data_IF_376772513757
#
_entry.id   IF_376772513757
#
_cell.length_a   1.000
_cell.length_b   1.000
_cell.length_c   1.000
_cell.angle_alpha   90.00
_cell.angle_beta   90.00
_cell.angle_gamma   90.00
#
_symmetry.space_group_name_H-M   'P 1'
#
loop_
_entity.id
_entity.type
_entity.pdbx_description
1 polymer ?
#
# COMPACT_ATOMS: atom_id res chain seq x y z
N UNK A 1 -10.03 10.20 1.71
CA UNK A 1 -10.15 9.47 1.52
C UNK A 1 -10.72 8.83 0.34
N UNK A 2 -10.31 7.86 -0.29
CA UNK A 2 -10.84 7.14 -1.24
C UNK A 2 -10.96 5.50 -0.94
N UNK A 3 -12.07 4.74 -1.64
CA UNK A 3 -12.47 3.43 -1.38
C UNK A 3 -12.50 2.80 -2.92
N UNK A 4 -12.36 1.53 -3.07
CA UNK A 4 -12.13 0.56 -4.13
C UNK A 4 -12.42 -1.02 -3.67
N UNK A 5 -13.64 -1.38 -4.43
CA UNK A 5 -13.33 -3.14 -4.52
C UNK A 5 -12.46 -3.96 -5.29
N UNK A 6 -11.99 -5.06 -4.74
CA UNK A 6 -10.90 -5.31 -5.39
C UNK A 6 -12.02 -6.78 -5.52
N UNK A 7 -11.74 -7.51 -6.49
CA UNK A 7 -12.79 -8.20 -6.84
C UNK A 7 -12.49 -10.14 -6.11
N UNK A 8 -11.39 -10.21 -6.14
CA UNK A 8 -10.83 -11.26 -5.48
C UNK A 8 -9.37 -11.08 -5.19
N UNK A 9 -8.30 -11.88 -3.71
CA UNK A 9 -7.41 -11.85 -2.97
C UNK A 9 -6.99 -13.27 -3.39
N UNK A 10 -5.81 -13.03 -2.87
CA UNK A 10 -4.83 -14.38 -2.84
C UNK A 10 -5.30 -15.65 -1.88
N UNK A 11 -6.15 -14.86 -0.86
CA UNK A 11 -6.08 -15.80 0.34
C UNK A 11 -7.94 -15.90 0.31
N UNK A 12 -8.75 -15.30 -0.27
CA UNK A 12 -10.13 -15.26 -0.57
C UNK A 12 -10.21 -15.83 -2.04
N UNK A 13 -10.00 -16.24 -2.25
CA UNK A 13 -10.18 -16.27 -3.91
C UNK A 13 -11.77 -16.50 -5.20
N UNK A 14 -12.48 -15.95 -4.41
CA UNK A 14 -13.95 -15.80 -4.84
C UNK A 14 -14.56 -14.60 -3.97
N UNK A 15 -14.16 -14.20 -2.89
CA UNK A 15 -14.67 -13.19 -1.87
C UNK A 15 -13.63 -11.69 -2.30
N UNK A 16 -14.18 -10.56 -3.15
CA UNK A 16 -13.70 -9.46 -2.85
C UNK A 16 -13.71 -8.70 -1.47
N UNK A 17 -12.77 -7.65 -1.45
CA UNK A 17 -12.80 -6.93 -0.23
C UNK A 17 -12.65 -5.23 -0.92
N UNK A 18 -13.00 -4.15 -0.09
CA UNK A 18 -13.14 -3.12 -0.61
C UNK A 18 -11.52 -2.80 0.52
N UNK A 19 -10.53 -1.69 -0.22
CA UNK A 19 -9.18 -1.05 -0.18
C UNK A 19 -9.58 0.11 0.34
N UNK A 20 -9.33 0.66 0.91
CA UNK A 20 -9.39 2.04 2.04
C UNK A 20 -7.68 2.48 1.67
N UNK A 21 -7.52 3.68 1.18
CA UNK A 21 -6.70 4.53 0.92
C UNK A 21 -6.92 6.40 1.48
N UNK A 22 -6.24 6.65 2.83
CA UNK A 22 -6.42 7.59 3.81
C UNK A 22 -5.80 8.76 2.72
N UNK A 23 -6.30 10.01 3.21
CA UNK A 23 -5.61 11.20 2.23
C UNK A 23 -4.57 11.59 3.53
N UNK A 24 -3.47 11.39 2.98
CA UNK A 24 -2.40 11.67 4.18
C UNK A 24 -1.97 13.33 4.04
N UNK A 25 -1.88 13.88 2.82
CA UNK A 25 -1.35 15.55 2.46
C UNK A 25 -0.13 14.74 1.95
N UNK A 26 0.81 15.80 1.95
CA UNK A 26 2.21 16.31 1.01
C UNK A 26 2.46 15.39 -0.30
N UNK A 27 3.66 15.20 -0.72
CA UNK A 27 3.77 14.57 -2.22
C UNK A 27 3.36 13.34 -2.17
N UNK A 28 3.27 12.20 -1.56
CA UNK A 28 3.16 11.19 -1.25
C UNK A 28 1.80 10.78 -1.04
N UNK A 29 0.86 11.54 -1.34
CA UNK A 29 -0.25 11.49 -1.01
C UNK A 29 -0.51 10.31 -1.71
N UNK A 30 -1.58 8.73 -1.31
CA UNK A 30 -2.22 8.04 -2.67
C UNK A 30 -3.12 8.21 -3.07
N UNK A 31 -4.33 8.99 -2.33
CA UNK A 31 -5.43 9.56 -2.73
C UNK A 31 -5.49 10.50 -4.38
N UNK A 32 -4.35 11.46 -4.00
CA UNK A 32 -4.32 12.28 -5.41
C UNK A 32 -3.40 11.80 -5.95
N UNK A 33 -2.67 10.30 -5.72
CA UNK A 33 -1.37 9.98 -6.86
C UNK A 33 -3.18 8.96 -7.54
N UNK A 34 -3.88 8.30 -6.84
CA UNK A 34 -4.64 7.86 -7.52
C UNK A 34 -5.56 8.32 -8.42
N UNK A 35 -5.86 9.58 -8.30
CA UNK A 35 -7.31 10.41 -8.89
C UNK A 35 -6.19 10.68 -10.17
N UNK A 36 -4.65 11.03 -9.81
CA UNK A 36 -3.94 11.73 -10.72
C UNK A 36 -3.88 10.41 -11.96
N UNK A 37 -3.26 9.54 -11.77
CA UNK A 37 -3.70 8.15 -12.56
C UNK A 37 -4.44 8.04 -13.22
N UNK A 38 -5.73 8.20 -12.83
CA UNK A 38 -6.87 7.99 -13.73
C UNK A 38 -7.43 9.04 -14.87
N UNK A 39 -6.56 9.99 -14.54
CA UNK A 39 -6.86 11.60 -15.62
C UNK A 39 -5.57 11.12 -16.75
N UNK A 40 -4.39 10.61 -15.89
CA UNK A 40 -3.57 10.38 -16.92
C UNK A 40 -4.09 9.31 -18.11
N UNK A 41 -4.73 8.01 -18.33
CA UNK A 41 -4.94 7.11 -17.98
C UNK A 41 -6.76 6.88 -17.69
N UNK A 42 -7.48 7.38 -18.87
CA UNK A 42 -8.97 7.42 -18.41
C UNK A 42 -9.47 5.78 -18.73
N UNK A 43 -10.14 5.19 -18.31
CA UNK A 43 -11.01 3.98 -19.17
C UNK A 43 -11.95 4.43 -19.79
N UNK A 44 -12.35 3.42 -20.46
CA UNK A 44 -14.22 3.28 -21.24
C UNK A 44 -14.67 2.61 -19.95
N UNK A 45 -15.81 3.64 -19.96
CA UNK A 45 -16.81 3.53 -19.06
C UNK A 45 -17.21 1.78 -19.02
N UNK A 46 -18.02 1.70 -20.70
CA UNK A 46 -18.28 0.04 -21.00
C UNK A 46 -17.55 -0.72 -20.39
N UNK A 47 -15.92 -0.65 -20.28
CA UNK A 47 -15.18 -1.66 -19.67
C UNK A 47 -14.20 -1.81 -18.29
N UNK A 48 -15.34 -0.59 -17.78
CA UNK A 48 -14.80 -0.48 -16.61
C UNK A 48 -14.51 -1.57 -15.83
N UNK A 49 -15.47 -2.75 -15.52
CA UNK A 49 -15.55 -3.85 -14.87
C UNK A 49 -14.13 -5.10 -14.90
N UNK A 50 -13.34 -4.29 -16.44
CA UNK A 50 -12.23 -5.57 -16.95
C UNK A 50 -11.33 -4.73 -16.70
N UNK A 51 -11.30 -3.64 -17.10
CA UNK A 51 -10.08 -2.44 -16.84
C UNK A 51 -9.44 -3.00 -15.58
N UNK A 52 -7.78 -2.93 -15.31
CA UNK A 52 -7.17 -3.36 -14.36
C UNK A 52 -7.17 -1.64 -13.64
N UNK A 53 -6.73 -1.93 -12.54
CA UNK A 53 -7.40 -0.63 -11.82
C UNK A 53 -6.06 -0.13 -11.98
N UNK A 54 -5.01 -0.08 -12.12
CA UNK A 54 -3.73 0.25 -12.24
C UNK A 54 -3.07 0.20 -13.95
N UNK A 55 -4.29 0.28 -14.88
CA UNK A 55 -4.05 0.48 -16.33
C UNK A 55 -3.64 1.40 -16.48
N UNK A 56 -2.33 2.06 -17.66
CA UNK A 56 -1.46 2.78 -18.28
C UNK A 56 -2.12 2.83 -19.24
N UNK A 57 -1.52 3.92 -20.23
CA UNK A 57 -1.59 4.83 -21.67
C UNK A 57 -0.46 4.96 -21.47
N UNK A 58 0.66 4.41 -22.67
CA UNK A 58 1.81 5.29 -22.48
C UNK A 58 1.64 6.33 -23.67
N UNK A 59 0.80 6.53 -24.73
CA UNK A 59 0.20 7.42 -25.52
C UNK A 59 -0.75 7.43 -25.60
N UNK A 60 -1.60 8.47 -26.19
CA UNK A 60 -3.23 8.63 -26.16
C UNK A 60 -3.75 8.33 -27.07
N UNK A 61 -2.86 7.67 -28.15
CA UNK A 61 -3.42 6.65 -29.23
C UNK A 61 -3.43 5.25 -29.26
N UNK A 62 -2.58 4.85 -27.90
CA UNK A 62 -2.49 3.64 -27.47
C UNK A 62 -4.08 2.47 -26.82
N UNK A 63 -3.74 1.40 -26.65
CA UNK A 63 -4.80 0.68 -25.92
C UNK A 63 -3.81 0.41 -24.53
N UNK A 64 -5.02 0.96 -23.31
CA UNK A 64 -4.28 0.83 -21.78
C UNK A 64 -3.80 -0.55 -22.18
N UNK A 65 -2.74 -0.86 -20.58
CA UNK A 65 -1.89 -2.18 -20.69
C UNK A 65 -2.09 -2.32 -18.99
N UNK A 66 -2.26 -3.36 -18.63
CA UNK A 66 -2.08 -3.34 -17.25
C UNK A 66 -0.65 -3.49 -16.50
N UNK A 67 -0.40 -2.65 -15.38
CA UNK A 67 0.41 -2.54 -14.98
C UNK A 67 1.08 -3.61 -13.92
N UNK A 68 1.94 -4.80 -15.10
CA UNK A 68 2.72 -5.85 -14.08
C UNK A 68 3.86 -5.52 -13.38
N UNK A 69 3.79 -6.44 -12.49
CA UNK A 69 4.90 -6.26 -11.17
C UNK A 69 6.67 -5.70 -12.09
N UNK A 70 6.83 -6.47 -13.30
CA UNK A 70 8.21 -6.36 -13.98
C UNK A 70 8.05 -5.08 -13.87
N UNK A 71 6.85 -3.89 -15.14
CA UNK A 71 7.65 -2.93 -15.50
C UNK A 71 7.37 -2.00 -14.24
N UNK A 72 6.75 -2.17 -12.93
CA UNK A 72 6.58 -1.54 -12.08
C UNK A 72 7.58 -1.40 -10.93
N UNK A 73 8.34 -2.78 -11.25
CA UNK A 73 9.84 -2.80 -10.43
C UNK A 73 10.61 -2.43 -11.17
N UNK A 74 10.90 -2.38 -12.62
CA UNK A 74 11.71 -1.75 -13.38
C UNK A 74 11.67 -0.19 -13.40
N UNK A 75 10.74 -0.07 -13.34
CA UNK A 75 10.38 2.02 -13.23
C UNK A 75 11.12 2.47 -12.00
N UNK A 76 10.54 2.00 -11.13
CA UNK A 76 10.74 1.85 -9.73
C UNK A 76 11.96 2.33 -9.82
N UNK A 77 12.57 1.13 -9.56
CA UNK A 77 14.22 0.87 -9.55
C UNK A 77 15.23 1.89 -10.62
N UNK A 78 15.21 2.06 -11.92
CA UNK A 78 15.22 3.23 -12.09
C UNK A 78 15.30 4.50 -11.61
N UNK A 79 14.32 4.88 -11.35
CA UNK A 79 13.69 6.12 -10.57
C UNK A 79 14.97 6.62 -9.22
N UNK A 80 14.85 5.72 -8.90
CA UNK A 80 15.43 4.69 -7.24
C UNK A 80 17.43 4.77 -7.95
N UNK A 81 17.98 4.16 -8.78
CA UNK A 81 19.04 4.50 -9.43
C UNK A 81 19.60 6.04 -10.28
N UNK A 82 18.52 6.51 -10.23
CA UNK A 82 19.08 7.70 -11.21
C UNK A 82 19.05 8.84 -9.73
N UNK A 83 18.58 8.36 -8.71
CA UNK A 83 18.67 9.23 -7.32
C UNK A 83 19.99 9.24 -6.74
N UNK A 84 20.62 8.17 -6.65
CA UNK A 84 22.25 7.06 -6.11
C UNK A 84 21.19 6.42 -5.02
N UNK A 85 20.01 5.96 -4.95
CA UNK A 85 19.39 4.91 -4.24
C UNK A 85 19.38 3.39 -4.24
N UNK A 86 19.71 2.26 -3.29
CA UNK A 86 19.46 1.14 -3.37
C UNK A 86 18.12 0.69 -3.96
N UNK A 87 18.09 -0.50 -4.86
CA UNK A 87 17.03 -1.26 -5.08
C UNK A 87 16.15 -2.13 -4.30
N UNK A 88 15.32 -2.12 -4.68
CA UNK A 88 13.86 -2.81 -4.06
C UNK A 88 13.29 -3.89 -4.90
N UNK A 89 13.05 -4.68 -3.95
CA UNK A 89 11.48 -5.86 -4.82
C UNK A 89 10.46 -5.63 -3.79
N UNK A 90 9.78 -6.21 -4.81
CA UNK A 90 7.93 -5.98 -4.92
C UNK A 90 7.65 -6.47 -3.20
N UNK A 91 8.42 -7.65 -2.34
CA UNK A 91 8.79 -7.86 -1.01
C UNK A 91 8.41 -6.73 -0.22
N UNK A 92 9.35 -5.97 -0.62
CA UNK A 92 10.21 -4.52 -0.11
C UNK A 92 8.70 -4.04 0.68
N UNK A 93 7.84 -3.27 -0.26
CA UNK A 93 6.93 -2.65 -0.40
C UNK A 93 5.87 -3.51 1.09
N UNK A 94 5.57 -4.36 1.13
CA UNK A 94 4.96 -5.29 2.64
C UNK A 94 5.27 -4.94 3.53
N UNK A 95 6.90 -4.89 3.52
CA UNK A 95 8.02 -4.74 4.96
C UNK A 95 7.99 -3.53 5.25
N UNK A 96 8.01 -2.42 4.25
CA UNK A 96 7.53 -0.93 4.81
C UNK A 96 6.32 -0.35 5.03
N UNK A 97 5.16 -1.39 4.05
CA UNK A 97 3.89 -0.97 4.96
C UNK A 97 3.74 -1.57 5.87
N UNK A 98 3.55 -2.74 6.38
CA UNK A 98 3.53 -3.49 7.47
C UNK A 98 4.20 -2.22 8.33
N UNK A 99 5.74 -2.21 8.78
CA UNK A 99 6.54 -1.43 9.69
C UNK A 99 6.04 0.10 9.79
N UNK A 100 5.70 0.40 8.52
CA UNK A 100 5.38 1.81 9.19
C UNK A 100 3.87 2.05 9.93
N UNK A 101 3.30 0.95 9.58
CA UNK A 101 1.72 1.07 10.66
C UNK A 101 1.69 0.77 11.91
N UNK A 102 3.21 -0.21 12.28
CA UNK A 102 3.34 -0.60 13.39
C UNK A 102 4.01 0.49 14.16
N UNK A 103 5.27 0.92 14.03
CA UNK A 103 5.21 2.42 14.02
C UNK A 103 4.28 3.79 14.65
N UNK A 104 3.24 3.48 14.14
CA UNK A 104 2.10 4.50 13.92
C UNK A 104 1.48 3.60 14.99
N UNK A 105 1.54 2.99 16.35
CA UNK A 105 1.12 2.03 17.08
C UNK A 105 -0.33 1.84 16.29
N UNK A 106 -0.75 1.13 15.33
CA UNK A 106 -1.67 0.02 14.84
C UNK A 106 -1.51 -1.03 15.27
N UNK A 107 -2.66 -1.63 16.00
CA UNK A 107 -2.43 -2.78 16.76
C UNK A 107 -2.40 -3.95 15.58
N UNK A 108 -1.33 -5.28 15.89
CA UNK A 108 -0.86 -6.00 14.91
C UNK A 108 -1.96 -6.82 14.08
N UNK A 109 -3.47 -6.85 14.57
CA UNK A 109 -4.00 -7.68 14.30
C UNK A 109 -5.32 -6.70 13.19
N UNK A 110 -4.94 -5.12 13.16
CA UNK A 110 -5.41 -4.39 12.16
C UNK A 110 -4.82 -3.99 11.38
N UNK A 111 -3.24 -4.23 11.67
CA UNK A 111 -2.04 -4.31 10.36
C UNK A 111 -2.44 -5.46 9.51
N UNK A 112 -2.44 -6.96 10.08
CA UNK A 112 -3.67 -8.17 9.65
C UNK A 112 -4.21 -7.88 8.54
N UNK A 113 -5.47 -7.49 9.05
CA UNK A 113 -6.58 -6.66 8.18
C UNK A 113 -6.09 -5.94 7.06
N UNK A 114 -5.39 -4.84 7.24
CA UNK A 114 -5.01 -4.67 6.12
C UNK A 114 -4.00 -4.84 5.07
N UNK A 115 -3.36 -5.72 5.49
CA UNK A 115 -2.51 -6.56 4.06
C UNK A 115 -3.12 -8.03 4.03
N UNK A 116 -4.15 -8.45 4.14
CA UNK A 116 -4.84 -9.57 4.05
C UNK A 116 -3.75 -11.10 4.43
N UNK A 117 -3.26 -11.04 5.70
CA UNK A 117 -2.88 -11.74 6.07
C UNK A 117 -3.48 -12.69 7.85
N UNK A 118 -3.61 -14.19 6.76
CA UNK A 118 -4.40 -15.15 7.61
C UNK A 118 -3.51 -15.30 8.96
N UNK A 119 -2.31 -15.27 8.91
CA UNK A 119 -1.36 -16.15 9.83
C UNK A 119 -0.10 -14.87 10.22
N UNK A 120 0.54 -15.14 11.07
CA UNK A 120 1.61 -14.23 12.01
C UNK A 120 2.42 -13.78 10.98
N UNK A 121 2.82 -14.57 9.82
CA UNK A 121 3.71 -13.90 8.98
C UNK A 121 4.00 -12.24 8.71
N UNK A 122 3.46 -11.63 9.17
CA UNK A 122 3.30 -10.45 9.81
C UNK A 122 4.82 -9.89 10.52
N UNK A 123 4.90 -10.80 11.28
CA UNK A 123 5.90 -10.40 12.28
C UNK A 123 7.10 -10.59 11.77
N UNK A 124 7.63 -11.25 10.86
CA UNK A 124 8.25 -11.18 9.97
C UNK A 124 8.62 -9.83 9.29
N UNK A 125 7.99 -9.55 8.99
CA UNK A 125 7.58 -8.13 8.27
C UNK A 125 7.87 -6.95 9.12
N UNK A 126 8.33 -6.88 10.59
CA UNK A 126 8.30 -5.56 10.86
C UNK A 126 10.50 -5.61 11.54
N UNK A 127 10.41 -4.41 10.95
CA UNK A 127 12.14 -3.72 11.06
C UNK A 127 11.94 -3.08 12.02
N UNK A 128 12.91 -2.80 12.29
CA UNK A 128 12.98 -1.85 13.68
C UNK A 128 12.27 -1.65 15.04
N UNK A 129 12.10 -2.56 15.47
CA UNK A 129 11.17 -3.30 16.70
C UNK A 129 11.80 -2.26 17.74
N UNK A 130 12.45 -1.80 17.96
CA UNK A 130 13.42 -0.28 19.19
C UNK A 130 12.12 0.56 18.80
N UNK A 131 11.96 1.34 17.28
CA UNK A 131 10.98 2.27 17.24
C UNK A 131 9.71 2.13 17.77
N UNK A 132 9.07 0.64 17.33
CA UNK A 132 7.73 0.46 17.84
C UNK A 132 7.61 0.31 18.95
N UNK A 133 8.18 -0.49 20.07
CA UNK A 133 8.62 -0.52 21.03
C UNK A 133 8.06 0.77 22.10
N UNK A 134 8.88 2.10 21.63
CA UNK A 134 9.35 2.98 22.11
C UNK A 134 7.72 3.55 22.65
N UNK A 135 6.80 3.82 21.44
CA UNK A 135 5.43 4.08 21.31
C UNK A 135 4.96 2.93 21.99
N UNK A 136 5.02 2.28 22.54
CA UNK A 136 4.15 1.06 23.58
C UNK A 136 4.51 1.42 24.89
N UNK A 137 5.67 1.62 24.83
CA UNK A 137 6.51 2.08 26.51
C UNK A 137 5.53 3.53 26.20
N UNK A 138 5.48 4.51 25.90
CA UNK A 138 5.07 6.20 26.37
C UNK A 138 3.63 5.55 26.44
N UNK A 139 2.40 4.44 25.57
CA UNK A 139 1.15 4.67 26.07
C UNK A 139 1.46 3.72 27.20
N UNK A 140 1.95 3.18 27.56
CA UNK A 140 2.24 2.00 28.96
C UNK A 140 2.20 3.52 29.91
N UNK A 141 3.42 4.07 29.74
CA UNK A 141 3.75 5.23 30.61
C UNK A 141 2.54 6.41 30.84
N UNK A 142 1.83 6.76 29.79
CA UNK A 142 0.71 7.48 30.13
C UNK A 142 -0.37 6.65 30.75
N UNK A 143 -1.00 5.16 30.59
CA UNK A 143 -1.89 4.93 31.61
C UNK A 143 -1.40 4.82 32.71
N UNK A 144 -0.38 4.44 33.12
CA UNK A 144 0.21 3.89 34.81
C UNK A 144 0.36 5.84 35.22
N UNK A 145 1.02 6.95 34.54
CA UNK A 145 0.74 7.99 35.12
C UNK A 145 -0.39 9.09 35.06
N UNK A 146 -1.31 8.36 34.55
CA UNK A 146 -2.94 9.01 34.92
C UNK A 146 -4.23 7.67 34.61
N UNK A 147 -4.06 6.99 35.93
CA UNK A 147 -4.75 5.77 36.28
C UNK A 147 -6.37 6.58 36.31
N UNK A 148 -7.23 6.40 35.58
CA UNK A 148 -8.57 6.55 35.59
C UNK A 148 -8.86 5.85 37.19
#
# INVERSE_FOLDING_TARGET
>A
MAAFWLPWTKTTKVQGLDKFVADCGGALNPVFALRHHFRLSPHVPELAGITSLFAFRERADKPLLPLTKKSFLETFNSALSAADRGSHVGHSFRIGGATIHWRAGVPLDTIKLMGGWKSDSVLQYLRRLDLGLASAHALTAAFIGNPL
#
